data_IF_394889748490
#
_entry.id   IF_394889748490
#
_cell.length_a   1.000
_cell.length_b   1.000
_cell.length_c   1.000
_cell.angle_alpha   90.00
_cell.angle_beta   90.00
_cell.angle_gamma   90.00
#
_symmetry.space_group_name_H-M   'P 1'
#
loop_
_entity.id
_entity.type
_entity.pdbx_description
1 polymer ?
#
# COMPACT_ATOMS: atom_id res chain seq x y z
N UNK A 1 -2.18 21.66 -20.19
CA UNK A 1 -1.24 21.90 -18.86
C UNK A 1 0.53 20.41 -19.03
N UNK A 2 1.35 20.50 -18.82
CA UNK A 2 2.29 19.49 -18.95
C UNK A 2 1.79 18.64 -17.66
N UNK A 3 1.74 17.51 -18.57
CA UNK A 3 1.70 16.43 -17.59
C UNK A 3 2.57 16.33 -16.16
N UNK A 4 2.11 16.25 -15.17
CA UNK A 4 3.08 16.45 -13.96
C UNK A 4 4.03 14.72 -14.16
N UNK A 5 5.14 15.29 -14.94
CA UNK A 5 6.05 13.93 -14.87
C UNK A 5 6.69 13.74 -13.62
N UNK A 6 6.90 14.02 -12.67
CA UNK A 6 7.21 14.03 -10.74
C UNK A 6 6.22 12.75 -10.27
N UNK A 7 5.04 13.26 -10.48
CA UNK A 7 3.51 12.44 -9.95
C UNK A 7 3.81 11.28 -10.87
N UNK A 8 4.01 11.27 -12.11
CA UNK A 8 3.80 10.12 -12.77
C UNK A 8 4.52 9.01 -12.70
N UNK A 9 6.17 9.75 -12.19
CA UNK A 9 7.06 9.38 -12.10
C UNK A 9 6.90 7.91 -10.55
N UNK A 10 6.45 9.02 -9.52
CA UNK A 10 6.56 8.69 -8.18
C UNK A 10 5.18 7.83 -7.79
N UNK A 11 4.31 7.82 -8.84
CA UNK A 11 3.30 7.13 -8.78
C UNK A 11 3.77 5.00 -9.88
N UNK A 12 4.45 5.36 -10.72
CA UNK A 12 4.73 4.25 -11.34
C UNK A 12 6.00 3.68 -10.19
N UNK A 13 6.97 4.55 -9.36
CA UNK A 13 7.89 3.56 -8.50
C UNK A 13 7.32 3.19 -7.58
N UNK A 14 6.36 3.66 -6.62
CA UNK A 14 5.33 3.48 -5.90
C UNK A 14 4.79 1.94 -6.10
N UNK A 15 4.08 1.89 -7.41
CA UNK A 15 3.42 0.64 -7.85
C UNK A 15 4.59 -0.30 -8.01
N UNK A 16 5.51 -0.28 -8.53
CA UNK A 16 6.81 -1.11 -8.56
C UNK A 16 7.63 -1.92 -8.11
N UNK A 17 7.90 -0.87 -6.45
CA UNK A 17 7.85 -1.22 -5.61
C UNK A 17 6.95 -2.10 -4.53
N UNK A 18 5.38 -1.57 -4.41
CA UNK A 18 4.34 -2.72 -3.62
C UNK A 18 4.52 -4.10 -4.87
N UNK A 19 4.51 -3.97 -6.26
CA UNK A 19 4.79 -4.98 -6.85
C UNK A 19 5.82 -6.68 -6.56
N UNK A 20 6.86 -5.70 -6.91
CA UNK A 20 8.24 -6.36 -5.81
C UNK A 20 8.01 -6.79 -4.84
N UNK A 21 7.42 -5.95 -3.74
CA UNK A 21 7.62 -6.89 -2.46
C UNK A 21 6.21 -7.87 -2.13
N UNK A 22 5.07 -7.74 -2.89
CA UNK A 22 4.19 -9.19 -3.31
C UNK A 22 4.95 -10.52 -3.70
N UNK A 23 5.87 -9.96 -4.20
CA UNK A 23 6.30 -11.55 -4.94
C UNK A 23 7.08 -12.52 -3.54
N UNK A 24 5.86 -12.62 -2.76
CA UNK A 24 6.48 -13.40 -1.76
C UNK A 24 6.18 -14.91 -2.15
N UNK A 25 6.79 -15.81 -1.46
CA UNK A 25 6.56 -17.37 -2.23
C UNK A 25 5.81 -17.81 -1.21
N UNK A 26 4.49 -18.39 -1.85
CA UNK A 26 3.73 -19.47 -1.40
C UNK A 26 3.97 -20.50 -0.50
N UNK A 27 3.12 -20.16 0.83
CA UNK A 27 3.66 -21.42 1.72
C UNK A 27 2.04 -22.64 1.82
N UNK A 28 1.19 -22.35 0.53
CA UNK A 28 0.35 -23.20 0.70
C UNK A 28 -0.69 -23.22 2.38
N UNK A 29 -0.26 -21.84 3.36
CA UNK A 29 -1.09 -21.59 4.69
C UNK A 29 -2.08 -20.37 3.43
N UNK A 30 -3.17 -20.63 3.35
CA UNK A 30 -4.20 -19.36 2.86
C UNK A 30 -3.98 -18.18 3.47
N UNK A 31 -4.60 -18.57 4.72
CA UNK A 31 -4.42 -17.51 5.99
C UNK A 31 -2.72 -16.98 5.96
N UNK A 32 -1.77 -17.11 5.98
CA UNK A 32 -0.56 -16.61 6.26
C UNK A 32 -0.25 -16.05 4.71
N UNK A 33 -0.32 -16.75 3.62
CA UNK A 33 -0.39 -16.38 2.30
C UNK A 33 -1.00 -15.10 2.04
N UNK A 34 -2.26 -14.82 2.27
CA UNK A 34 -2.83 -13.97 2.84
C UNK A 34 -2.23 -12.68 3.10
N UNK A 35 -1.84 -12.64 4.33
CA UNK A 35 -1.42 -11.70 5.34
C UNK A 35 -0.48 -11.68 4.79
N UNK A 36 0.81 -12.18 4.70
CA UNK A 36 2.04 -11.51 3.43
C UNK A 36 2.10 -11.14 2.54
N UNK A 37 1.19 -11.29 1.61
CA UNK A 37 1.06 -10.91 0.34
C UNK A 37 -0.18 -9.36 0.56
N UNK A 38 -0.79 -8.88 1.53
CA UNK A 38 -1.55 -7.83 1.70
C UNK A 38 -0.87 -7.26 2.24
N UNK A 39 0.04 -6.80 3.39
CA UNK A 39 1.25 -6.20 3.85
C UNK A 39 1.60 -5.10 2.83
N UNK A 40 2.55 -5.67 2.01
CA UNK A 40 3.09 -4.70 0.95
C UNK A 40 2.18 -4.49 -0.14
N UNK A 41 1.27 -5.34 -0.05
CA UNK A 41 0.19 -4.53 -1.40
C UNK A 41 -0.48 -3.09 -0.66
N UNK A 42 -0.80 -3.24 0.79
CA UNK A 42 -1.49 -2.16 1.62
C UNK A 42 -0.44 -0.78 1.88
N UNK A 43 0.79 -1.31 2.04
CA UNK A 43 1.89 -0.16 1.77
C UNK A 43 2.28 0.49 0.96
N UNK A 44 2.15 -0.18 -0.31
CA UNK A 44 2.08 0.44 -1.30
C UNK A 44 1.14 1.77 -1.69
N UNK A 45 -0.37 1.19 -1.22
CA UNK A 45 -1.58 1.88 -1.65
C UNK A 45 -1.74 2.93 -0.70
N UNK A 46 -0.98 3.03 0.30
CA UNK A 46 -0.36 3.77 1.58
C UNK A 46 0.91 5.01 0.98
N UNK A 47 1.71 4.55 -0.28
CA UNK A 47 2.56 5.34 -0.50
C UNK A 47 1.96 6.51 -1.67
N UNK A 48 0.98 5.73 -2.30
CA UNK A 48 0.56 5.87 -3.62
C UNK A 48 -0.74 7.31 -2.95
N UNK A 49 -1.05 7.05 -1.89
CA UNK A 49 -2.29 7.65 -1.09
C UNK A 49 -1.41 8.95 -0.82
N UNK A 50 -0.28 9.02 -0.09
CA UNK A 50 0.72 9.73 0.33
C UNK A 50 0.94 10.81 -1.07
N UNK A 51 1.26 10.21 -2.41
CA UNK A 51 1.37 10.83 -3.90
C UNK A 51 0.57 11.95 -4.13
N UNK A 52 -0.63 11.52 -3.76
CA UNK A 52 -1.87 11.89 -3.89
C UNK A 52 -2.04 12.92 -3.35
N UNK A 53 -2.29 13.34 -2.10
CA UNK A 53 -2.11 14.37 -1.17
C UNK A 53 -0.99 15.27 -1.61
N UNK A 54 -0.04 15.26 -2.35
CA UNK A 54 1.10 16.11 -2.49
C UNK A 54 0.72 16.66 -4.19
N UNK A 55 0.24 15.68 -5.28
CA UNK A 55 0.31 16.17 -6.39
C UNK A 55 -1.37 16.71 -6.79
N UNK A 56 -2.10 15.78 -6.66
CA UNK A 56 -3.69 16.31 -6.79
C UNK A 56 -4.00 17.56 -6.31
N UNK A 57 -5.08 18.11 -6.86
CA UNK A 57 -5.53 19.58 -6.55
C UNK A 57 -7.09 19.25 -6.44
N UNK A 58 -7.85 18.32 -6.58
CA UNK A 58 -9.26 17.39 -6.04
C UNK A 58 -9.21 17.40 -4.60
N UNK A 59 -10.18 18.25 -3.70
CA UNK A 59 -9.92 18.09 -2.57
C UNK A 59 -10.83 16.80 -2.11
N UNK A 60 -11.77 16.20 -2.91
CA UNK A 60 -12.20 14.89 -2.51
C UNK A 60 -11.22 13.29 -2.96
N UNK A 61 -10.48 13.80 -3.88
CA UNK A 61 -9.50 12.93 -3.77
C UNK A 61 -8.16 12.63 -2.86
N UNK A 62 -7.82 13.92 -2.05
CA UNK A 62 -6.99 14.21 -1.02
C UNK A 62 -7.85 13.90 0.56
N UNK A 63 -8.98 14.06 0.34
CA UNK A 63 -9.70 13.05 1.81
C UNK A 63 -9.89 12.21 1.75
N UNK A 64 -9.89 11.17 0.09
CA UNK A 64 -9.81 9.95 0.16
C UNK A 64 -8.40 9.25 0.17
N UNK A 65 -7.67 9.92 -0.18
CA UNK A 65 -6.10 9.26 0.01
C UNK A 65 -5.88 9.56 2.09
N UNK A 66 -6.48 10.59 2.31
CA UNK A 66 -6.27 10.27 4.00
C UNK A 66 -6.85 9.19 4.71
N UNK A 67 -8.32 8.89 4.06
CA UNK A 67 -8.59 8.13 4.78
C UNK A 67 -8.41 6.64 4.46
N UNK A 68 -7.79 6.44 3.29
CA UNK A 68 -6.71 5.16 2.51
C UNK A 68 -5.65 5.09 3.80
N UNK A 69 -4.58 5.79 3.69
CA UNK A 69 -3.82 5.96 4.68
C UNK A 69 -4.55 5.36 6.06
N UNK A 70 -5.33 6.11 6.82
CA UNK A 70 -5.71 5.82 7.67
C UNK A 70 -6.60 4.41 8.07
N UNK A 71 -6.98 3.80 7.33
CA UNK A 71 -7.32 2.41 7.13
C UNK A 71 -6.38 1.44 6.98
N UNK A 72 -5.57 1.51 6.10
CA UNK A 72 -4.91 0.74 5.53
C UNK A 72 -3.79 0.43 6.84
N UNK A 73 -3.13 1.68 7.38
CA UNK A 73 -1.99 1.79 8.53
C UNK A 73 -2.51 1.19 9.72
N UNK A 74 -4.23 0.93 10.17
CA UNK A 74 -4.65 -0.37 10.90
C UNK A 74 -4.68 -1.66 10.28
N UNK A 75 -5.16 -1.67 9.35
CA UNK A 75 -4.94 -3.05 8.66
C UNK A 75 -3.36 -3.92 8.43
N UNK A 76 -2.48 -3.17 8.23
CA UNK A 76 -0.74 -3.28 8.10
C UNK A 76 -0.36 -3.16 9.30
N UNK A 77 -0.79 -2.98 10.81
CA UNK A 77 -0.82 -3.15 12.41
C UNK A 77 -1.17 -4.64 12.35
N UNK A 78 -2.74 -4.49 12.59
CA UNK A 78 -3.18 -6.04 12.70
C UNK A 78 -2.83 -6.58 11.55
N UNK A 79 -2.23 -7.06 11.02
CA UNK A 79 -1.63 -8.04 9.92
C UNK A 79 -0.41 -8.58 9.95
N UNK A 80 0.17 -7.50 10.73
CA UNK A 80 1.48 -7.69 11.69
C UNK A 80 1.48 -8.35 12.84
N UNK A 81 0.69 -7.83 13.75
CA UNK A 81 0.63 -8.47 14.96
C UNK A 81 -0.22 -9.45 14.52
N UNK A 82 -1.20 -10.07 14.11
CA UNK A 82 -1.56 -11.31 13.67
C UNK A 82 -0.46 -12.11 13.35
N UNK A 83 0.40 -11.83 12.45
CA UNK A 83 2.19 -12.65 12.20
C UNK A 83 2.56 -12.58 13.34
N UNK A 84 2.50 -12.65 14.36
CA UNK A 84 3.22 -12.34 15.36
C UNK A 84 2.77 -13.02 16.87
N UNK A 85 1.26 -13.31 16.65
CA UNK A 85 0.84 -14.20 17.13
C UNK A 85 0.62 -15.79 16.94
N UNK A 86 0.59 -15.88 15.64
CA UNK A 86 0.56 -17.12 14.99
C UNK A 86 1.83 -17.62 14.07
N UNK A 87 3.10 -17.57 15.13
CA UNK A 87 4.74 -18.09 14.31
C UNK A 87 4.25 -19.64 14.03
N UNK A 88 5.18 -19.65 12.90
CA UNK A 88 4.91 -21.10 11.88
C UNK A 88 5.51 -22.19 12.56
#
# INVERSE_FOLDING_TARGET
MPKNEAAMQALRAANDRMHHAMAVELTGDPDRDFVRAMIPHHEGAVEMAKIAIEHCADPELKRLAEEIIAAQDREIAFMRDWLALHPA
#
